data_IF_310583139974
#
_entry.id   IF_310583139974
#
_cell.length_a   1.000
_cell.length_b   1.000
_cell.length_c   1.000
_cell.angle_alpha   90.00
_cell.angle_beta   90.00
_cell.angle_gamma   90.00
#
_symmetry.space_group_name_H-M   'P 1'
#
loop_
_entity.id
_entity.type
_entity.pdbx_description
1 polymer ?
#
# COMPACT_ATOMS: atom_id res chain seq x y z
N UNK A 1 -20.65 40.50 -53.92
CA UNK A 1 -19.63 39.78 -52.59
C UNK A 1 -20.29 38.37 -53.03
N UNK A 2 -19.86 36.79 -53.31
CA UNK A 2 -20.03 36.10 -53.21
C UNK A 2 -21.45 35.33 -53.39
N UNK A 3 -21.26 34.26 -54.24
CA UNK A 3 -21.20 32.65 -54.05
C UNK A 3 -22.45 32.18 -54.25
N UNK A 4 -22.33 31.66 -55.73
CA UNK A 4 -23.52 30.20 -55.66
C UNK A 4 -23.01 29.64 -56.76
N UNK A 5 -21.63 28.96 -57.06
CA UNK A 5 -21.55 28.10 -57.83
C UNK A 5 -21.58 26.60 -57.37
N UNK A 6 -22.62 26.38 -57.88
CA UNK A 6 -23.45 25.10 -57.43
C UNK A 6 -22.90 24.39 -58.92
N UNK A 7 -22.05 23.09 -58.69
CA UNK A 7 -21.51 22.85 -60.00
C UNK A 7 -23.27 21.30 -60.03
N UNK A 8 -24.04 22.02 -61.33
CA UNK A 8 -25.21 21.38 -61.89
C UNK A 8 -24.48 20.17 -62.16
N UNK A 9 -25.15 18.93 -61.52
CA UNK A 9 -24.43 17.87 -62.68
C UNK A 9 -25.06 17.52 -63.93
N UNK A 10 -24.43 17.82 -65.02
CA UNK A 10 -25.25 17.55 -65.95
C UNK A 10 -24.53 16.12 -66.92
N UNK A 11 -25.48 14.85 -67.09
CA UNK A 11 -25.16 13.96 -67.59
C UNK A 11 -25.20 13.94 -68.49
N UNK A 12 -25.85 14.95 -69.43
CA UNK A 12 -25.69 15.00 -71.15
C UNK A 12 -24.29 15.54 -71.81
N UNK A 13 -23.64 16.25 -70.58
CA UNK A 13 -22.33 16.97 -70.61
C UNK A 13 -21.45 15.51 -70.58
N UNK A 14 -21.16 14.83 -69.51
CA UNK A 14 -20.55 13.46 -69.13
C UNK A 14 -20.67 12.77 -70.30
N UNK A 15 -21.50 12.13 -70.92
CA UNK A 15 -21.79 10.99 -71.77
C UNK A 15 -20.98 11.70 -73.56
N UNK A 16 -21.03 12.63 -73.54
CA UNK A 16 -20.05 12.99 -74.67
C UNK A 16 -19.26 13.31 -74.48
N UNK A 17 -18.43 13.26 -73.68
CA UNK A 17 -17.42 12.93 -73.03
C UNK A 17 -16.71 11.82 -73.20
N UNK A 18 -17.36 11.00 -72.62
CA UNK A 18 -16.85 9.66 -72.12
C UNK A 18 -16.61 8.47 -73.42
N UNK A 19 -17.71 9.20 -74.94
CA UNK A 19 -17.31 8.33 -76.57
C UNK A 19 -16.22 9.27 -76.77
N UNK A 20 -15.73 10.47 -76.62
CA UNK A 20 -14.48 11.18 -77.18
C UNK A 20 -13.30 10.71 -76.69
N UNK A 21 -12.92 9.90 -75.00
CA UNK A 21 -12.40 9.31 -74.65
C UNK A 21 -12.25 8.26 -73.95
N UNK A 22 -11.82 6.91 -74.74
CA UNK A 22 -12.13 5.60 -74.28
C UNK A 22 -10.90 5.66 -73.11
N UNK A 23 -10.93 6.16 -72.21
CA UNK A 23 -9.88 5.82 -70.43
C UNK A 23 -9.17 5.10 -70.38
N UNK A 24 -9.99 3.49 -70.79
CA UNK A 24 -9.39 2.57 -70.46
C UNK A 24 -8.72 1.67 -71.53
N UNK A 25 -8.42 2.32 -72.78
CA UNK A 25 -7.64 2.13 -73.55
C UNK A 25 -5.77 1.89 -73.24
N UNK A 26 -5.81 3.11 -72.38
CA UNK A 26 -4.79 4.04 -71.96
C UNK A 26 -4.11 2.90 -70.53
N UNK A 27 -5.38 2.59 -70.23
CA UNK A 27 -4.84 1.82 -68.58
C UNK A 27 -4.59 0.50 -68.78
N UNK A 28 -5.37 -0.29 -69.91
CA UNK A 28 -5.00 -1.50 -70.53
C UNK A 28 -3.83 -1.98 -71.02
N UNK A 29 -3.03 -0.74 -71.67
CA UNK A 29 -1.53 -0.88 -71.92
C UNK A 29 -0.41 -0.63 -71.31
N UNK A 30 -0.46 0.01 -69.88
CA UNK A 30 0.44 -0.04 -69.01
C UNK A 30 1.06 -1.72 -68.52
N UNK A 31 2.03 -2.34 -69.34
CA UNK A 31 2.48 -3.53 -69.08
C UNK A 31 3.53 -2.68 -67.78
N UNK A 32 2.95 -3.36 -66.23
CA UNK A 32 3.81 -2.54 -65.24
C UNK A 32 5.32 -3.26 -65.36
N UNK A 33 6.43 -2.17 -65.90
CA UNK A 33 7.96 -2.55 -65.95
C UNK A 33 8.65 -4.13 -65.06
N UNK A 34 8.91 -4.48 -65.51
CA UNK A 34 9.49 -6.25 -64.79
C UNK A 34 9.78 -5.58 -63.11
N UNK A 35 10.66 -4.45 -63.26
CA UNK A 35 11.39 -4.01 -62.17
C UNK A 35 10.53 -3.46 -61.04
N UNK A 36 8.90 -2.94 -61.21
CA UNK A 36 8.34 -2.73 -60.65
C UNK A 36 7.50 -3.94 -60.06
N UNK A 37 7.09 -5.10 -61.05
CA UNK A 37 6.98 -6.56 -60.55
C UNK A 37 7.99 -7.48 -59.54
N UNK A 38 9.21 -7.16 -59.46
CA UNK A 38 10.41 -7.63 -58.96
C UNK A 38 10.32 -6.74 -57.60
N UNK A 39 10.17 -5.58 -57.76
CA UNK A 39 9.90 -5.18 -55.92
C UNK A 39 8.87 -5.55 -55.18
N UNK A 40 7.54 -5.72 -55.87
CA UNK A 40 6.16 -6.13 -55.68
C UNK A 40 6.57 -7.55 -54.94
N UNK A 41 7.42 -8.77 -55.90
CA UNK A 41 7.63 -9.83 -55.42
C UNK A 41 7.88 -10.44 -54.17
N UNK A 42 8.84 -9.38 -53.35
CA UNK A 42 9.73 -9.60 -51.98
C UNK A 42 8.82 -9.57 -51.16
N UNK A 43 7.64 -10.58 -51.12
CA UNK A 43 6.63 -10.18 -49.97
C UNK A 43 7.69 -10.84 -48.36
N UNK A 44 8.82 -11.42 -49.31
CA UNK A 44 9.39 -12.27 -48.01
C UNK A 44 9.94 -10.80 -46.95
N UNK A 45 10.34 -10.09 -47.30
CA UNK A 45 11.10 -8.73 -46.58
C UNK A 45 10.02 -7.99 -45.99
N UNK A 46 8.77 -7.88 -46.42
CA UNK A 46 7.54 -7.46 -46.05
C UNK A 46 7.18 -8.02 -45.07
N UNK A 47 6.82 -9.50 -45.20
CA UNK A 47 6.32 -10.47 -44.22
C UNK A 47 7.45 -10.75 -42.74
N UNK A 48 8.65 -10.41 -42.90
CA UNK A 48 9.50 -10.47 -42.20
C UNK A 48 9.77 -9.19 -41.49
N UNK A 49 9.83 -8.26 -41.76
CA UNK A 49 9.67 -7.12 -41.34
C UNK A 49 7.98 -7.11 -40.39
N UNK A 50 7.27 -7.41 -40.75
CA UNK A 50 6.03 -7.27 -39.45
C UNK A 50 5.78 -8.13 -38.71
N UNK A 51 6.28 -9.47 -38.65
CA UNK A 51 6.93 -10.14 -37.47
C UNK A 51 7.69 -9.56 -36.43
N UNK A 52 8.55 -8.94 -36.90
CA UNK A 52 9.64 -8.28 -36.00
C UNK A 52 8.91 -7.13 -35.51
N UNK A 53 8.04 -6.70 -36.10
CA UNK A 53 7.25 -5.52 -35.56
C UNK A 53 6.81 -5.51 -34.57
N UNK A 54 5.83 -7.16 -34.79
CA UNK A 54 4.62 -7.32 -33.67
C UNK A 54 5.78 -8.13 -32.32
N UNK A 55 6.81 -8.28 -32.85
CA UNK A 55 7.77 -9.22 -31.54
C UNK A 55 8.16 -7.81 -30.80
N UNK A 56 8.38 -7.03 -31.35
CA UNK A 56 9.14 -5.71 -30.47
C UNK A 56 7.80 -4.82 -29.72
N UNK A 57 6.35 -4.74 -30.29
CA UNK A 57 5.32 -4.54 -29.64
C UNK A 57 5.33 -5.11 -28.45
N UNK A 58 5.24 -6.57 -28.76
CA UNK A 58 4.71 -7.42 -27.41
C UNK A 58 6.04 -7.59 -26.48
N UNK A 59 7.28 -7.22 -26.80
CA UNK A 59 8.07 -6.93 -25.51
C UNK A 59 7.62 -5.92 -24.90
N UNK A 60 7.27 -4.72 -25.74
CA UNK A 60 7.18 -3.20 -24.83
C UNK A 60 5.78 -3.20 -23.84
N UNK A 61 5.03 -4.71 -24.27
CA UNK A 61 3.64 -4.67 -23.78
C UNK A 61 4.06 -5.84 -22.68
N UNK A 62 4.87 -6.58 -22.59
CA UNK A 62 5.25 -7.35 -21.51
C UNK A 62 6.22 -6.70 -20.69
N UNK A 63 7.17 -5.62 -20.99
CA UNK A 63 7.67 -4.90 -19.72
C UNK A 63 6.52 -4.13 -19.35
N UNK A 64 5.85 -3.47 -20.01
CA UNK A 64 4.68 -2.24 -19.57
C UNK A 64 4.27 -2.90 -18.64
N UNK A 65 4.06 -4.48 -18.41
CA UNK A 65 3.10 -5.37 -17.45
C UNK A 65 3.56 -5.54 -16.25
N UNK A 66 5.30 -5.74 -16.84
CA UNK A 66 6.38 -6.41 -15.67
C UNK A 66 6.12 -4.84 -14.59
N UNK A 67 6.73 -3.88 -14.92
CA UNK A 67 6.43 -2.69 -14.32
C UNK A 67 5.78 -2.23 -13.81
N UNK A 68 4.09 -2.79 -14.18
CA UNK A 68 2.66 -2.52 -13.44
C UNK A 68 3.15 -3.59 -12.31
N UNK A 69 2.90 -5.16 -12.92
CA UNK A 69 3.03 -5.91 -11.55
C UNK A 69 3.98 -5.54 -10.56
N UNK A 70 4.94 -5.57 -11.16
CA UNK A 70 6.41 -4.75 -10.12
C UNK A 70 6.12 -3.49 -9.28
N UNK A 71 5.45 -2.67 -9.82
CA UNK A 71 4.67 -1.26 -8.98
C UNK A 71 3.49 -2.03 -8.27
N UNK A 72 2.46 -2.61 -8.47
CA UNK A 72 1.69 -2.91 -7.88
C UNK A 72 2.14 -3.73 -6.92
N UNK A 73 2.82 -5.02 -6.94
CA UNK A 73 3.32 -5.60 -5.76
C UNK A 73 3.94 -4.99 -4.77
N UNK A 74 4.53 -3.81 -5.30
CA UNK A 74 5.44 -2.68 -4.26
C UNK A 74 4.13 -1.78 -3.59
N UNK A 75 3.17 -1.39 -4.43
CA UNK A 75 2.19 -0.68 -3.73
C UNK A 75 1.50 -1.80 -2.72
N UNK A 76 1.24 -2.74 -3.08
CA UNK A 76 0.27 -3.62 -2.53
C UNK A 76 1.18 -4.36 -1.17
N UNK A 77 2.13 -4.49 -0.95
CA UNK A 77 3.11 -4.98 -0.03
C UNK A 77 3.83 -3.59 0.73
N UNK A 78 3.79 -3.01 0.14
CA UNK A 78 4.07 -1.10 1.43
C UNK A 78 2.78 -0.84 1.90
N UNK A 79 1.73 -1.41 1.67
CA UNK A 79 0.90 -1.22 2.22
C UNK A 79 0.52 -1.43 4.13
N UNK A 80 1.79 -1.59 4.49
CA UNK A 80 1.78 -1.38 6.09
C UNK A 80 2.60 -0.14 6.70
N UNK A 81 2.90 0.52 5.46
CA UNK A 81 2.74 2.42 5.85
C UNK A 81 1.50 3.10 5.18
N UNK A 82 1.01 2.67 6.49
CA UNK A 82 0.19 3.84 6.59
C UNK A 82 0.94 4.68 7.43
N UNK A 83 0.51 6.32 6.59
CA UNK A 83 0.56 7.32 7.73
C UNK A 83 0.86 7.09 8.80
N UNK A 84 1.87 7.37 9.65
CA UNK A 84 2.12 7.19 10.73
C UNK A 84 0.95 8.16 11.46
N UNK A 85 -0.62 8.01 11.41
CA UNK A 85 -1.66 8.78 12.88
C UNK A 85 0.10 8.40 14.26
N UNK A 86 0.28 9.33 14.83
CA UNK A 86 1.12 9.32 15.82
C UNK A 86 -0.30 9.77 16.66
N UNK A 87 -0.88 8.15 17.02
CA UNK A 87 -1.49 8.09 18.14
C UNK A 87 -0.80 8.93 19.45
N UNK A 88 -1.66 9.85 19.39
CA UNK A 88 -1.37 10.41 20.89
C UNK A 88 -1.64 9.70 22.03
N UNK A 89 -0.50 9.27 22.49
CA UNK A 89 -0.35 8.83 23.42
C UNK A 89 0.17 9.98 24.75
N UNK A 90 -0.79 9.85 25.60
CA UNK A 90 -0.34 10.57 26.58
C UNK A 90 0.85 10.74 27.25
N UNK A 91 1.66 11.70 27.56
CA UNK A 91 2.85 11.68 27.95
C UNK A 91 2.95 11.58 29.62
N UNK A 92 1.62 12.00 30.08
CA UNK A 92 1.35 11.44 31.80
C UNK A 92 1.45 9.93 31.79
N UNK A 93 1.28 9.52 33.05
CA UNK A 93 0.68 8.22 33.10
C UNK A 93 -0.71 8.21 34.22
N UNK A 94 -1.59 8.42 32.85
CA UNK A 94 -3.26 8.22 33.22
C UNK A 94 -3.78 6.76 33.22
N UNK A 95 -4.70 6.70 34.20
CA UNK A 95 -5.43 5.50 33.81
C UNK A 95 -6.83 5.64 33.02
N UNK A 96 -7.02 6.78 33.13
CA UNK A 96 -8.27 7.06 32.45
C UNK A 96 -8.41 7.53 31.09
N UNK A 97 -9.27 7.44 30.46
CA UNK A 97 -9.50 8.49 29.13
C UNK A 97 -8.53 7.65 27.73
N UNK A 98 -8.45 6.75 28.53
CA UNK A 98 -6.94 5.65 27.34
C UNK A 98 -7.69 3.97 27.01
N UNK A 99 -8.19 3.63 25.78
CA UNK A 99 -8.51 2.91 24.72
C UNK A 99 -7.11 2.00 25.35
N UNK A 100 -6.56 1.11 26.46
CA UNK A 100 -5.68 0.49 26.42
C UNK A 100 -5.21 -0.27 25.27
N UNK A 101 -6.46 -1.50 24.85
CA UNK A 101 -6.41 -2.75 23.80
C UNK A 101 -5.89 -1.66 22.53
N UNK A 102 -6.72 -0.92 22.10
CA UNK A 102 -6.42 0.02 20.87
C UNK A 102 -4.60 0.35 20.89
N UNK A 103 -4.36 1.06 21.88
CA UNK A 103 -3.09 1.79 21.51
C UNK A 103 -2.16 0.09 22.03
N UNK A 104 -2.14 -0.86 22.67
CA UNK A 104 -1.05 -1.67 22.78
C UNK A 104 -1.16 -2.53 21.42
N UNK A 105 -2.17 -2.76 20.78
CA UNK A 105 -2.03 -3.64 19.46
C UNK A 105 -1.58 -2.47 18.29
N UNK A 106 -1.79 -1.32 18.38
CA UNK A 106 -1.10 -0.15 17.53
C UNK A 106 0.66 -0.32 18.00
N UNK A 107 1.04 -0.18 18.97
CA UNK A 107 2.37 -0.05 19.83
C UNK A 107 2.91 -1.41 19.20
N UNK A 108 2.54 -2.70 19.76
CA UNK A 108 2.98 -3.77 18.95
C UNK A 108 3.52 -4.09 17.26
N UNK A 109 2.28 -3.44 16.55
CA UNK A 109 2.24 -3.52 14.84
C UNK A 109 3.48 -2.40 14.77
N UNK A 110 3.40 -0.76 15.65
CA UNK A 110 5.27 -0.11 15.44
C UNK A 110 6.24 -0.97 15.84
N UNK A 111 6.14 -2.74 16.61
CA UNK A 111 7.24 -3.12 17.01
C UNK A 111 7.87 -1.83 18.16
N UNK A 112 7.20 -1.08 19.21
CA UNK A 112 7.54 -0.25 20.10
C UNK A 112 7.13 -1.18 21.50
N UNK A 113 7.76 -1.98 21.79
CA UNK A 113 7.49 -2.68 23.18
C UNK A 113 8.12 -2.06 24.33
N UNK A 114 8.51 -0.64 24.46
CA UNK A 114 8.60 0.52 25.66
C UNK A 114 7.56 0.71 26.28
N UNK A 115 6.57 1.19 24.72
CA UNK A 115 5.07 1.70 25.30
C UNK A 115 4.52 0.80 25.19
N UNK A 116 4.16 -0.64 24.84
CA UNK A 116 3.43 -1.74 25.33
C UNK A 116 3.63 -1.94 26.85
N UNK A 117 4.92 -2.21 27.08
CA UNK A 117 4.98 -2.33 28.69
C UNK A 117 4.30 -1.39 29.33
N UNK A 118 4.46 0.13 29.27
CA UNK A 118 4.41 1.24 29.85
C UNK A 118 2.58 0.42 29.59
N UNK A 119 2.07 1.07 28.47
CA UNK A 119 0.42 0.68 28.77
C UNK A 119 -0.19 -0.62 29.15
N UNK A 120 0.69 -1.65 29.33
CA UNK A 120 0.36 -2.83 29.83
C UNK A 120 0.13 -2.86 31.40
N UNK A 121 1.18 -2.22 32.00
CA UNK A 121 1.43 -1.51 33.27
C UNK A 121 -0.18 -0.47 33.98
N UNK A 122 0.30 0.32 32.94
CA UNK A 122 -0.74 1.08 33.77
C UNK A 122 -2.55 0.32 33.28
N UNK A 123 -2.58 -0.33 31.88
CA UNK A 123 -3.84 -1.60 32.12
C UNK A 123 -4.22 -2.25 33.37
N UNK A 124 -3.03 -2.36 33.98
CA UNK A 124 -2.90 -3.52 35.46
C UNK A 124 -3.01 -2.83 36.81
N UNK A 125 -2.80 -1.46 37.11
CA UNK A 125 -3.12 -0.36 37.59
C UNK A 125 -4.36 -0.32 37.68
N UNK A 126 -5.45 -0.01 36.28
CA UNK A 126 -6.39 0.36 36.46
C UNK A 126 -7.82 -0.93 36.79
N UNK A 127 -6.74 -1.97 36.64
CA UNK A 127 -7.75 -3.20 36.81
C UNK A 127 -7.58 -3.71 38.25
N UNK A 128 -6.74 -3.39 38.93
CA UNK A 128 -6.23 -3.25 40.51
C UNK A 128 -7.34 -2.19 41.18
N UNK A 129 -7.19 -1.30 40.68
CA UNK A 129 -7.96 -0.07 40.85
C UNK A 129 -9.60 -0.24 41.07
N UNK A 130 -10.20 -0.85 39.85
CA UNK A 130 -11.28 -1.52 39.01
C UNK A 130 -12.26 -2.32 40.46
N UNK A 131 -11.29 -3.49 40.97
CA UNK A 131 -11.22 -4.42 41.60
C UNK A 131 -11.21 -3.70 43.65
N UNK A 132 -11.04 -2.54 43.64
CA UNK A 132 -10.35 -2.06 45.08
C UNK A 132 -9.54 -2.69 46.05
N UNK A 133 -8.11 -2.90 45.21
CA UNK A 133 -6.66 -3.73 45.36
C UNK A 133 -5.77 -2.71 45.64
N UNK A 134 -6.25 -1.44 44.59
CA UNK A 134 -5.12 -0.36 45.15
C UNK A 134 -5.92 1.11 44.82
N UNK A 135 -5.50 1.71 45.32
CA UNK A 135 -6.20 3.06 45.45
C UNK A 135 -5.29 4.13 44.23
N UNK A 136 -5.85 4.15 43.23
CA UNK A 136 -5.01 4.76 42.12
C UNK A 136 -5.33 6.33 42.51
N UNK A 137 -3.65 6.69 42.11
CA UNK A 137 -3.63 8.41 42.46
C UNK A 137 -2.70 9.19 41.17
N UNK A 138 -2.56 10.11 40.64
CA UNK A 138 -1.79 10.16 39.77
C UNK A 138 -0.66 10.84 40.13
N UNK A 139 -0.55 11.20 41.39
CA UNK A 139 0.94 11.69 42.45
C UNK A 139 1.65 10.48 43.18
N UNK A 140 0.72 9.59 43.28
CA UNK A 140 1.57 8.23 43.47
C UNK A 140 2.55 7.64 42.91
N UNK A 141 4.09 7.54 43.53
CA UNK A 141 4.76 6.53 42.53
C UNK A 141 4.61 4.77 42.35
N UNK A 142 4.95 4.67 40.82
CA UNK A 142 4.98 2.81 41.34
C UNK A 142 5.24 1.97 42.77
N UNK A 143 6.49 2.38 43.20
CA UNK A 143 6.87 1.54 44.31
C UNK A 143 5.94 2.07 45.15
N UNK A 144 5.05 2.97 45.61
CA UNK A 144 3.50 2.79 46.58
C UNK A 144 3.14 1.97 46.21
N UNK A 145 2.58 1.78 45.22
CA UNK A 145 1.23 0.30 44.59
C UNK A 145 2.03 -0.94 45.13
N UNK A 146 3.43 -0.95 45.26
CA UNK A 146 3.86 -2.43 45.55
C UNK A 146 3.56 -2.62 46.71
N UNK A 147 3.47 -1.32 47.73
CA UNK A 147 3.48 -1.52 49.26
C UNK A 147 2.11 -1.58 49.45
N UNK A 148 1.06 -1.27 48.74
CA UNK A 148 -0.12 -1.31 49.16
C UNK A 148 -0.39 -2.85 48.73
N UNK A 149 -0.65 -3.53 47.14
CA UNK A 149 -0.68 -5.06 46.78
C UNK A 149 0.17 -5.71 47.73
N UNK A 150 1.16 -5.69 47.56
CA UNK A 150 1.87 -7.09 48.05
C UNK A 150 2.46 -8.42 47.83
N UNK A 151 2.45 -8.32 46.26
CA UNK A 151 2.34 -9.54 45.50
C UNK A 151 3.83 -9.31 44.79
N UNK A 152 4.50 -10.41 44.84
CA UNK A 152 5.81 -10.50 44.39
C UNK A 152 5.40 -10.30 43.10
N UNK A 153 4.87 -10.88 42.21
CA UNK A 153 4.74 -10.61 40.28
C UNK A 153 4.72 -9.35 40.21
N UNK A 154 3.58 -8.29 41.19
CA UNK A 154 3.30 -7.21 40.62
C UNK A 154 4.71 -6.47 40.88
N UNK A 155 5.55 -6.46 42.07
CA UNK A 155 6.68 -6.18 42.26
C UNK A 155 7.54 -6.09 41.32
N UNK A 156 7.89 -7.34 40.44
CA UNK A 156 8.67 -7.34 39.70
C UNK A 156 8.00 -7.24 38.22
N UNK A 157 6.78 -7.05 38.04
CA UNK A 157 6.15 -5.75 37.28
C UNK A 157 6.34 -4.96 37.29
N UNK A 158 6.16 -3.81 38.20
CA UNK A 158 6.77 -2.78 38.83
C UNK A 158 8.19 -2.27 38.37
N UNK A 159 9.03 -2.82 38.79
CA UNK A 159 10.33 -2.92 38.79
C UNK A 159 10.69 -3.62 37.31
N UNK A 160 10.53 -4.13 36.06
CA UNK A 160 10.45 -4.08 34.76
C UNK A 160 9.80 -2.58 34.19
N UNK A 161 8.60 -1.95 34.20
CA UNK A 161 8.03 -0.56 33.85
C UNK A 161 9.05 0.21 34.10
N UNK A 162 9.83 0.45 35.51
CA UNK A 162 10.09 1.25 36.11
C UNK A 162 11.84 1.51 35.40
N UNK A 163 12.38 -0.07 35.32
CA UNK A 163 13.35 -0.41 34.44
C UNK A 163 13.33 0.68 32.98
N UNK A 164 11.88 0.23 32.04
CA UNK A 164 12.17 0.50 31.19
C UNK A 164 11.43 2.14 30.92
N UNK A 165 10.62 2.66 31.51
CA UNK A 165 10.25 3.85 31.73
C UNK A 165 11.34 5.12 31.93
N UNK A 166 12.03 4.82 33.07
CA UNK A 166 13.01 5.57 33.51
C UNK A 166 15.28 5.13 33.61
N UNK A 167 14.95 3.81 32.87
CA UNK A 167 16.19 3.37 32.98
C UNK A 167 16.94 3.57 31.76
N UNK A 168 16.51 3.55 30.55
CA UNK A 168 17.22 4.18 29.22
C UNK A 168 16.80 2.73 29.04
N UNK A 169 16.51 1.58 28.84
CA UNK A 169 16.58 0.41 28.52
C UNK A 169 15.92 0.30 27.44
N UNK A 170 16.38 -0.48 26.24
CA UNK A 170 15.61 -0.77 24.93
C UNK A 170 14.67 -2.12 25.62
N UNK A 171 13.41 -1.83 25.70
CA UNK A 171 12.89 -2.74 26.24
C UNK A 171 12.37 -3.58 24.62
N UNK A 172 12.82 -5.38 24.90
CA UNK A 172 12.89 -6.41 24.16
C UNK A 172 11.62 -7.03 23.74
N UNK A 173 11.10 -7.35 23.04
CA UNK A 173 10.11 -8.69 22.62
C UNK A 173 10.11 -9.38 24.06
N UNK A 174 11.40 -9.97 24.52
CA UNK A 174 11.19 -10.90 25.58
C UNK A 174 10.65 -10.22 27.43
N UNK A 175 11.53 -9.01 26.82
CA UNK A 175 10.54 -8.21 27.97
C UNK A 175 9.24 -7.64 27.91
N UNK A 176 8.49 -7.58 26.88
CA UNK A 176 7.07 -7.76 27.04
C UNK A 176 6.76 -8.71 26.95
N UNK A 177 7.11 -9.97 26.66
CA UNK A 177 6.35 -11.06 26.32
C UNK A 177 6.02 -12.10 28.65
N UNK A 178 7.59 -11.16 29.16
CA UNK A 178 7.39 -11.44 30.80
C UNK A 178 6.58 -10.63 31.25
N UNK A 179 6.15 -9.23 30.52
CA UNK A 179 4.97 -8.01 31.18
C UNK A 179 3.55 -8.89 30.97
N UNK A 180 3.71 -9.42 29.82
CA UNK A 180 2.15 -9.97 29.86
C UNK A 180 2.06 -11.29 30.90
N UNK A 181 3.24 -12.20 31.07
CA UNK A 181 2.92 -13.19 31.61
C UNK A 181 2.64 -12.71 33.09
N UNK A 182 3.66 -11.69 33.66
CA UNK A 182 3.58 -11.12 35.33
C UNK A 182 2.22 -10.32 35.16
N UNK A 183 1.23 -9.54 34.38
CA UNK A 183 0.18 -9.04 34.50
C UNK A 183 -0.50 -10.15 34.41
N UNK A 184 -1.18 -11.64 33.57
CA UNK A 184 -1.67 -12.42 33.88
C UNK A 184 -1.58 -12.71 35.75
N UNK A 185 -0.65 -13.18 35.78
CA UNK A 185 -0.06 -13.60 37.36
C UNK A 185 -0.91 -12.87 38.39
N UNK A 186 -0.63 -11.85 38.13
CA UNK A 186 -1.36 -10.35 39.24
C UNK A 186 -2.99 -10.51 39.28
N UNK A 187 -3.41 -10.27 37.58
CA UNK A 187 -4.34 -10.17 38.08
C UNK A 187 -5.66 -11.58 38.32
N UNK A 188 -4.66 -12.85 37.94
CA UNK A 188 -5.29 -14.31 38.62
C UNK A 188 -4.93 -14.09 39.84
N UNK A 189 -3.89 -13.87 40.56
CA UNK A 189 -3.79 -14.12 42.19
C UNK A 189 -4.21 -13.16 42.99
N UNK A 190 -5.65 -12.39 42.49
CA UNK A 190 -6.36 -11.92 43.20
C UNK A 190 -7.93 -12.45 43.49
N UNK A 191 -7.85 -13.43 42.83
CA UNK A 191 -9.23 -14.60 42.86
C UNK A 191 -9.07 -15.37 43.92
N UNK A 192 -8.28 -14.81 45.17
CA UNK A 192 -8.52 -15.64 46.39
C UNK A 192 -9.17 -15.42 47.18
#
# INVERSE_FOLDING_TARGET
MNEGNTLVFNEKIIDGWTEKYDYNRELGKTKLKPELKEKVKDNNLTEKRIEDFFTIVLWIIGIFLLVGITTFLLYHLKLGSLKKKSVDIPEEDTIYGIDFEVLILQMEKEGNYMQCIRLKYLSVLRTLHDSHRIAWEPYKTPTQYVYEMKNVDFKTLTNLFMKVRYGGYAATIQMYDEAIRLSDLVLKGGIG
#
